data_IF_531998822138
#
_entry.id   IF_531998822138
#
_cell.length_a   1.000
_cell.length_b   1.000
_cell.length_c   1.000
_cell.angle_alpha   90.00
_cell.angle_beta   90.00
_cell.angle_gamma   90.00
#
_symmetry.space_group_name_H-M   'P 1'
#
loop_
_entity.id
_entity.type
_entity.pdbx_description
1 polymer ?
#
# COMPACT_ATOMS: atom_id res chain seq x y z
N UNK A 1 -37.68 9.30 3.07
CA UNK A 1 -36.73 8.07 3.42
C UNK A 1 -35.84 8.73 4.35
N UNK A 2 -35.66 8.55 5.05
CA UNK A 2 -34.15 8.98 6.29
C UNK A 2 -33.30 8.03 6.03
N UNK A 3 -32.43 9.33 5.17
CA UNK A 3 -30.82 8.93 4.97
C UNK A 3 -30.12 7.41 6.25
N UNK A 4 -29.97 6.82 5.97
CA UNK A 4 -28.77 6.18 7.07
C UNK A 4 -27.56 6.99 7.23
N UNK A 5 -27.71 7.70 8.24
CA UNK A 5 -26.27 7.78 8.34
C UNK A 5 -25.16 6.74 8.22
N UNK A 6 -24.49 7.33 7.18
CA UNK A 6 -23.34 6.21 7.15
C UNK A 6 -22.71 6.32 7.93
N UNK A 7 -21.70 5.22 9.08
CA UNK A 7 -21.72 5.37 10.17
C UNK A 7 -19.96 5.46 10.00
N UNK A 8 -18.62 6.64 10.14
CA UNK A 8 -17.91 6.71 9.80
C UNK A 8 -16.61 5.96 10.91
N UNK A 9 -15.61 5.45 10.42
CA UNK A 9 -15.14 4.66 11.57
C UNK A 9 -13.43 6.00 11.58
N UNK A 10 -12.73 5.82 12.34
CA UNK A 10 -11.84 6.54 12.91
C UNK A 10 -10.83 5.23 13.42
N UNK A 11 -9.13 6.05 13.16
CA UNK A 11 -8.27 5.15 13.33
C UNK A 11 -8.37 3.88 14.90
N UNK A 12 -9.41 4.88 15.77
CA UNK A 12 -9.53 4.39 16.76
C UNK A 12 -10.14 2.91 16.81
N UNK A 13 -10.74 2.71 15.69
CA UNK A 13 -11.81 1.39 15.49
C UNK A 13 -10.29 0.35 15.22
N UNK A 14 -9.33 0.70 14.32
CA UNK A 14 -8.15 0.28 13.54
C UNK A 14 -7.46 -1.03 15.36
N UNK A 15 -7.40 0.23 16.03
CA UNK A 15 -6.66 -0.01 17.42
C UNK A 15 -7.53 -0.83 18.42
N UNK A 16 -8.85 -0.76 18.13
CA UNK A 16 -9.47 -1.32 18.68
C UNK A 16 -9.89 -2.60 18.33
N UNK A 17 -8.94 -3.32 17.39
CA UNK A 17 -9.62 -4.92 16.61
C UNK A 17 -8.98 -6.01 17.50
N UNK A 18 -9.55 -7.13 17.80
CA UNK A 18 -8.84 -7.58 18.32
C UNK A 18 -7.61 -8.43 17.67
N UNK A 19 -6.87 -8.98 18.67
CA UNK A 19 -5.66 -9.57 18.23
C UNK A 19 -5.63 -10.02 17.08
N UNK A 20 -4.77 -10.83 16.05
CA UNK A 20 -4.79 -11.08 15.11
C UNK A 20 -5.47 -11.18 14.05
N UNK A 21 -6.80 -10.11 14.28
CA UNK A 21 -7.46 -9.11 13.51
C UNK A 21 -6.64 -7.56 12.55
N UNK A 22 -6.35 -8.09 11.23
CA UNK A 22 -5.97 -6.91 10.38
C UNK A 22 -6.81 -6.12 9.66
N UNK A 23 -7.26 -4.66 9.48
CA UNK A 23 -7.40 -3.90 8.46
C UNK A 23 -7.29 -3.24 7.75
N UNK A 24 -7.85 -2.38 7.16
CA UNK A 24 -8.25 -0.96 6.32
C UNK A 24 -8.64 -0.23 6.76
N UNK A 25 -8.51 1.47 6.63
CA UNK A 25 -9.51 1.91 6.93
C UNK A 25 -9.62 3.54 5.90
N UNK A 26 -10.43 3.25 4.94
CA UNK A 26 -10.31 4.24 3.83
C UNK A 26 -11.52 5.00 3.42
N UNK A 27 -11.63 6.38 3.62
CA UNK A 27 -12.82 7.47 4.30
C UNK A 27 -13.66 6.65 4.71
N UNK A 28 -12.96 6.53 6.04
CA UNK A 28 -13.64 5.80 7.35
C UNK A 28 -14.77 4.36 7.15
N UNK A 29 -13.90 3.74 6.50
CA UNK A 29 -14.68 2.28 6.17
C UNK A 29 -13.70 1.18 6.32
N UNK A 30 -14.24 0.10 6.88
CA UNK A 30 -13.27 -0.55 7.51
C UNK A 30 -13.20 -1.46 6.51
N UNK A 31 -12.03 -2.49 6.26
CA UNK A 31 -11.61 -3.18 5.02
C UNK A 31 -10.89 -4.50 5.40
N UNK A 32 -11.32 -5.35 6.48
CA UNK A 32 -11.56 -6.74 6.59
C UNK A 32 -9.96 -7.11 6.16
N UNK A 33 -8.76 -7.51 6.13
CA UNK A 33 -7.79 -8.44 5.49
C UNK A 33 -7.24 -9.85 5.56
N UNK A 34 -7.47 -10.24 4.86
CA UNK A 34 -7.54 -12.09 5.06
C UNK A 34 -5.96 -12.31 4.89
N UNK A 35 -5.24 -13.27 5.40
CA UNK A 35 -3.84 -13.81 5.10
C UNK A 35 -3.54 -13.86 3.79
N UNK A 36 -2.61 -13.35 3.46
CA UNK A 36 -1.91 -13.89 1.88
C UNK A 36 -2.12 -15.02 2.06
N UNK A 37 -1.89 -15.37 0.13
CA UNK A 37 -1.66 -16.81 -0.49
C UNK A 37 -0.19 -16.79 -0.54
N UNK A 38 0.71 -17.92 -0.60
CA UNK A 38 2.35 -18.55 -0.77
C UNK A 38 2.65 -17.53 -1.88
N UNK A 39 1.92 -17.65 -2.55
CA UNK A 39 2.41 -16.56 -3.82
C UNK A 39 2.89 -15.32 -4.04
N UNK A 40 1.72 -15.02 -3.62
CA UNK A 40 1.64 -13.25 -2.95
C UNK A 40 2.74 -13.14 -1.54
N UNK A 41 3.07 -14.29 -0.78
CA UNK A 41 4.38 -13.93 -0.09
C UNK A 41 5.68 -14.04 -0.79
N UNK A 42 5.45 -14.79 -1.68
CA UNK A 42 6.78 -15.11 -2.55
C UNK A 42 7.13 -13.76 -3.41
N UNK A 43 6.34 -13.08 -3.69
CA UNK A 43 6.74 -12.14 -4.75
C UNK A 43 6.83 -11.05 -3.58
N UNK A 44 6.55 -10.95 -2.64
CA UNK A 44 6.40 -10.08 -1.77
C UNK A 44 8.11 -9.72 -1.04
N UNK A 45 8.19 -11.11 -0.89
CA UNK A 45 9.96 -11.34 -0.63
C UNK A 45 10.55 -11.62 -1.32
N UNK A 46 10.54 -11.71 -2.41
CA UNK A 46 11.70 -11.62 -3.89
C UNK A 46 11.97 -9.76 -3.63
N UNK A 47 10.90 -9.16 -3.95
CA UNK A 47 10.65 -7.50 -4.45
C UNK A 47 11.49 -6.90 -2.90
N UNK A 48 10.75 -7.53 -1.86
CA UNK A 48 11.66 -6.82 -0.29
C UNK A 48 13.13 -6.80 -0.57
N UNK A 49 13.50 -8.34 -1.01
CA UNK A 49 15.08 -8.63 -0.49
C UNK A 49 15.67 -7.73 -1.69
N UNK A 50 14.96 -7.65 -3.03
CA UNK A 50 15.70 -6.71 -4.17
C UNK A 50 15.73 -4.99 -3.80
N UNK A 51 14.80 -5.04 -3.56
CA UNK A 51 14.50 -3.49 -3.10
C UNK A 51 15.72 -2.89 -2.11
N UNK A 52 15.83 -4.08 -0.58
CA UNK A 52 16.76 -3.36 -0.04
C UNK A 52 17.95 -3.42 -0.01
N UNK A 53 17.94 -4.80 -0.80
CA UNK A 53 19.48 -4.87 -1.36
C UNK A 53 20.23 -3.89 -2.04
N UNK A 54 19.18 -3.32 -3.12
CA UNK A 54 19.49 -1.65 -4.15
C UNK A 54 19.25 -0.71 -3.03
N UNK A 55 18.90 -0.24 -2.20
CA UNK A 55 19.38 0.35 -0.98
C UNK A 55 20.75 0.38 -0.41
N UNK A 56 20.75 -0.63 0.61
CA UNK A 56 22.38 -0.56 0.56
C UNK A 56 23.09 -0.62 -0.20
N UNK A 57 23.05 -0.70 -0.87
CA UNK A 57 24.74 -0.85 -2.12
C UNK A 57 24.55 0.95 -3.06
N UNK A 58 23.16 1.57 -3.28
CA UNK A 58 23.54 2.86 -3.56
C UNK A 58 23.67 4.05 -2.13
N UNK A 59 23.15 3.50 -1.20
CA UNK A 59 23.20 4.89 0.24
C UNK A 59 21.82 5.46 0.08
N UNK A 60 22.04 6.73 1.24
CA UNK A 60 20.71 7.24 1.07
C UNK A 60 19.87 6.69 2.03
N UNK A 61 18.97 7.69 2.62
CA UNK A 61 17.82 7.72 3.68
C UNK A 61 16.09 6.80 3.41
N UNK A 62 16.39 6.43 2.16
CA UNK A 62 15.26 5.86 1.80
C UNK A 62 15.14 4.44 2.85
N UNK A 63 13.93 3.78 3.14
CA UNK A 63 13.67 2.67 4.11
C UNK A 63 12.30 2.01 3.66
N UNK A 64 12.88 0.61 3.70
CA UNK A 64 11.52 -0.16 2.59
C UNK A 64 10.83 -1.57 3.84
N UNK A 65 10.04 -1.18 3.23
CA UNK A 65 8.85 -2.02 4.54
C UNK A 65 7.97 -3.19 3.83
N UNK A 66 7.88 -4.38 4.46
CA UNK A 66 6.79 -4.71 4.24
C UNK A 66 5.79 -5.04 4.82
N UNK A 67 4.58 -5.50 4.80
CA UNK A 67 3.49 -5.62 5.27
C UNK A 67 3.77 -6.74 6.42
N UNK A 68 3.39 -6.51 7.48
CA UNK A 68 2.56 -5.33 8.19
C UNK A 68 2.83 -4.56 8.25
N UNK A 69 2.84 -3.12 8.11
CA UNK A 69 3.54 -1.89 8.00
C UNK A 69 2.25 -0.62 7.90
N UNK A 70 2.24 0.02 8.84
CA UNK A 70 1.12 0.83 9.05
C UNK A 70 1.68 2.26 8.01
N UNK A 71 0.44 2.45 7.29
CA UNK A 71 0.62 4.13 6.77
C UNK A 71 -0.21 4.68 6.69
N UNK A 72 -0.13 5.76 8.31
CA UNK A 72 -1.20 7.03 8.09
C UNK A 72 -1.53 7.65 7.27
N UNK A 73 -2.41 7.50 6.32
CA UNK A 73 -2.20 7.52 4.82
C UNK A 73 -2.44 9.39 4.66
N UNK A 74 -3.50 9.78 5.30
CA UNK A 74 -4.56 10.56 5.43
C UNK A 74 -5.26 10.72 6.77
N UNK A 75 -5.27 11.37 7.53
CA UNK A 75 -5.96 11.67 8.63
C UNK A 75 -7.48 12.04 8.46
N UNK A 76 -7.17 13.60 7.43
CA UNK A 76 -8.54 14.15 7.18
C UNK A 76 -9.67 13.37 6.57
N UNK A 77 -9.24 12.67 5.94
CA UNK A 77 -10.15 11.48 5.48
C UNK A 77 -10.36 10.18 6.14
N UNK A 78 -9.87 10.03 7.26
CA UNK A 78 -9.95 8.59 7.92
C UNK A 78 -9.40 7.55 7.06
N UNK A 79 -7.82 8.08 6.53
CA UNK A 79 -7.08 6.86 5.77
C UNK A 79 -6.20 5.93 6.15
N UNK A 80 -6.26 4.94 6.47
CA UNK A 80 -4.88 4.18 7.34
C UNK A 80 -4.99 2.87 6.70
N UNK A 81 -3.79 2.47 5.62
CA UNK A 81 -3.42 1.07 5.02
C UNK A 81 -2.62 0.29 5.30
N UNK A 82 -2.27 -0.42 5.15
CA UNK A 82 -0.81 -1.83 5.16
C UNK A 82 -0.17 -2.04 4.40
N UNK A 83 -0.15 -1.20 2.98
CA UNK A 83 0.51 -1.62 1.47
C UNK A 83 1.29 -3.05 1.69
N UNK A 84 1.55 -3.60 0.96
CA UNK A 84 2.61 -4.93 0.45
C UNK A 84 3.86 -4.99 0.61
N UNK A 85 4.46 -3.27 -0.12
CA UNK A 85 5.37 -2.59 0.51
C UNK A 85 5.74 -1.07 0.26
N UNK A 86 6.39 -1.01 1.30
CA UNK A 86 6.16 0.94 1.39
C UNK A 86 7.40 1.22 0.92
N UNK A 87 8.39 2.22 0.06
CA UNK A 87 9.45 3.04 0.32
C UNK A 87 9.33 4.86 0.93
N UNK A 88 9.92 4.55 1.75
CA UNK A 88 9.33 6.16 2.78
C UNK A 88 11.13 6.58 2.61
N UNK A 89 11.59 7.43 1.43
CA UNK A 89 12.59 8.28 1.58
C UNK A 89 12.86 9.41 2.50
N UNK A 90 11.75 10.19 2.75
CA UNK A 90 11.97 11.22 4.15
C UNK A 90 11.63 10.29 5.71
N UNK A 91 12.54 10.48 6.27
CA UNK A 91 12.99 9.84 7.70
C UNK A 91 11.87 10.65 8.86
N UNK A 92 11.62 12.05 8.34
CA UNK A 92 10.39 12.58 8.99
C UNK A 92 8.91 12.40 9.20
N UNK A 93 9.06 11.27 8.46
CA UNK A 93 7.65 10.15 8.27
C UNK A 93 7.37 9.42 8.95
N UNK A 94 8.88 9.24 9.10
CA UNK A 94 9.00 7.40 10.02
C UNK A 94 9.03 7.83 11.72
N UNK A 95 8.27 6.96 12.28
CA UNK A 95 7.88 7.06 14.01
C UNK A 95 8.20 5.46 14.38
N UNK A 96 7.40 5.07 15.78
CA UNK A 96 7.90 3.24 16.16
C UNK A 96 6.07 3.49 15.62
N UNK A 97 5.26 4.04 14.84
CA UNK A 97 3.84 3.36 14.73
C UNK A 97 4.12 2.94 13.26
N UNK A 98 4.98 3.71 12.55
CA UNK A 98 4.69 3.41 11.31
C UNK A 98 5.22 4.76 10.26
N UNK A 99 4.24 4.83 9.06
CA UNK A 99 4.90 6.01 8.41
C UNK A 99 3.19 6.77 8.32
N UNK A 100 3.52 8.61 8.60
CA UNK A 100 2.54 9.49 8.70
C UNK A 100 2.68 9.93 7.11
N UNK A 101 2.00 10.25 6.50
CA UNK A 101 1.94 11.02 5.18
C UNK A 101 1.78 9.82 3.67
N UNK A 102 2.14 10.61 3.30
CA UNK A 102 2.47 9.42 1.57
C UNK A 102 3.80 8.70 1.68
N UNK A 103 3.83 7.44 1.79
CA UNK A 103 5.34 7.01 1.38
C UNK A 103 5.68 7.07 -0.21
N UNK A 104 7.01 7.01 -0.98
CA UNK A 104 7.53 7.29 -1.94
C UNK A 104 7.01 6.21 -3.05
N UNK A 105 7.24 5.20 -2.62
CA UNK A 105 6.64 4.44 -3.80
C UNK A 105 5.68 3.01 -2.83
N UNK A 106 4.91 2.87 -3.60
CA UNK A 106 3.97 1.90 -2.90
C UNK A 106 3.67 0.77 -3.97
N UNK A 107 3.89 -0.88 -3.60
CA UNK A 107 3.63 -1.72 -4.05
C UNK A 107 2.44 -2.55 -3.61
N UNK A 108 1.21 -3.24 -4.72
CA UNK A 108 0.35 -3.96 -4.08
C UNK A 108 0.28 -4.94 -4.71
N UNK A 109 0.47 -6.07 -4.29
CA UNK A 109 0.24 -7.49 -5.05
C UNK A 109 -0.78 -8.10 -4.75
N UNK A 110 -2.02 -8.26 -5.96
CA UNK A 110 -3.26 -8.33 -5.81
C UNK A 110 -3.91 -9.82 -5.92
N UNK A 111 -4.76 -9.72 -4.99
CA UNK A 111 -5.27 -11.17 -4.79
C UNK A 111 -6.78 -10.89 -5.75
N UNK A 112 -7.68 -12.17 -5.73
CA UNK A 112 -8.98 -11.85 -6.06
C UNK A 112 -9.95 -11.32 -5.11
N UNK A 113 -9.64 -11.00 -3.83
CA UNK A 113 -10.77 -10.15 -2.76
C UNK A 113 -10.12 -8.51 -3.25
N UNK A 114 -8.87 -8.30 -3.12
CA UNK A 114 -8.57 -6.78 -2.94
C UNK A 114 -8.14 -5.74 -4.77
N UNK A 115 -8.76 -6.81 -5.59
CA UNK A 115 -8.19 -6.22 -7.01
C UNK A 115 -9.02 -4.54 -7.46
N UNK A 116 -10.21 -4.74 -6.97
CA UNK A 116 -11.23 -3.84 -7.27
C UNK A 116 -10.47 -2.59 -6.27
N UNK A 117 -10.27 -2.80 -4.94
CA UNK A 117 -9.42 -1.86 -4.01
C UNK A 117 -8.37 -1.53 -4.97
N UNK A 118 -7.13 -2.47 -5.07
CA UNK A 118 -6.19 -2.17 -5.85
C UNK A 118 -5.86 -1.21 -6.94
N UNK A 119 -6.66 -1.27 -8.16
CA UNK A 119 -6.76 -1.03 -9.53
C UNK A 119 -7.52 0.08 -9.49
N UNK A 120 -8.46 0.48 -8.47
CA UNK A 120 -9.33 1.86 -8.39
C UNK A 120 -9.11 2.45 -7.45
N UNK A 121 -9.76 1.81 -5.90
CA UNK A 121 -9.67 2.71 -4.67
C UNK A 121 -8.60 3.43 -4.23
N UNK A 122 -7.32 2.28 -4.22
CA UNK A 122 -6.09 2.82 -3.75
C UNK A 122 -5.37 3.67 -4.98
N UNK A 123 -5.40 3.32 -5.89
CA UNK A 123 -4.68 4.13 -7.24
C UNK A 123 -5.06 5.80 -7.04
N UNK A 124 -6.64 6.14 -6.78
CA UNK A 124 -7.17 7.15 -6.52
C UNK A 124 -6.63 8.03 -5.36
N UNK A 125 -6.71 6.80 -4.01
CA UNK A 125 -6.21 7.58 -2.84
C UNK A 125 -4.74 8.19 -3.16
N UNK A 126 -3.55 6.75 -3.45
CA UNK A 126 -2.16 6.97 -3.79
C UNK A 126 -1.97 8.33 -4.05
N UNK A 127 -2.69 8.50 -5.29
CA UNK A 127 -2.42 9.34 -6.22
C UNK A 127 -2.71 11.03 -5.35
N UNK A 128 -3.73 10.99 -4.92
CA UNK A 128 -4.14 12.53 -4.01
C UNK A 128 -3.54 12.25 -3.12
N UNK A 129 -2.97 11.50 -1.83
CA UNK A 129 -1.92 11.86 -1.19
C UNK A 129 -0.64 12.19 -1.79
N UNK A 130 0.09 11.75 -2.41
CA UNK A 130 1.39 12.51 -2.75
C UNK A 130 2.00 11.60 -3.17
N UNK A 131 1.89 10.05 -2.77
CA UNK A 131 2.53 8.36 -3.53
C UNK A 131 3.45 9.01 -5.02
N UNK A 132 4.09 8.98 -5.05
CA UNK A 132 5.22 8.94 -6.34
C UNK A 132 5.20 8.07 -7.34
N UNK A 133 5.27 6.98 -6.68
CA UNK A 133 5.08 6.23 -8.11
C UNK A 133 4.51 4.91 -6.83
N UNK A 134 3.26 3.86 -8.07
CA UNK A 134 2.64 2.98 -7.46
C UNK A 134 2.54 2.34 -8.26
N UNK A 135 2.98 0.58 -7.91
CA UNK A 135 2.63 -0.78 -8.83
C UNK A 135 1.46 -1.86 -8.29
N UNK A 136 1.11 -2.07 -9.68
CA UNK A 136 -0.09 -3.17 -9.50
C UNK A 136 0.66 -4.63 -9.71
N UNK A 137 0.80 -5.30 -9.00
CA UNK A 137 1.72 -6.73 -9.29
C UNK A 137 0.07 -7.77 -9.60
N UNK A 138 0.32 -7.95 -10.67
CA UNK A 138 -1.34 -9.15 -10.83
C UNK A 138 -0.77 -10.22 -11.09
N UNK A 139 -0.51 -11.72 -10.20
CA UNK A 139 0.08 -12.77 -10.90
C UNK A 139 -1.02 -13.88 -11.81
N UNK A 140 -2.01 -13.16 -11.55
CA UNK A 140 -3.26 -14.39 -12.31
C UNK A 140 -3.40 -13.64 -13.55
N UNK A 141 -3.21 -12.23 -14.08
CA UNK A 141 -2.62 -12.04 -15.51
C UNK A 141 -1.18 -11.43 -16.07
N UNK A 142 -0.64 -11.99 -15.25
CA UNK A 142 0.71 -11.65 -15.31
C UNK A 142 1.46 -10.84 -15.91
N UNK A 143 0.75 -9.49 -14.93
CA UNK A 143 0.74 -7.92 -15.81
C UNK A 143 1.52 -7.13 -13.93
N UNK A 144 2.02 -6.68 -14.35
CA UNK A 144 2.55 -5.02 -13.93
C UNK A 144 2.68 -3.93 -14.60
N UNK A 145 1.76 -3.11 -13.47
CA UNK A 145 1.61 -1.61 -13.73
C UNK A 145 1.86 -0.82 -13.04
N UNK A 146 2.97 0.05 -13.63
CA UNK A 146 3.76 1.11 -13.24
C UNK A 146 2.81 2.34 -13.64
N UNK A 147 2.81 3.06 -12.29
CA UNK A 147 2.03 4.44 -12.29
C UNK A 147 3.46 5.40 -11.86
N UNK A 148 3.59 6.61 -13.04
CA UNK A 148 4.35 7.79 -12.39
C UNK A 148 3.85 8.20 -11.66
N UNK A 149 3.48 8.92 -10.78
CA UNK A 149 2.02 9.69 -10.31
C UNK A 149 3.27 11.21 -10.70
N UNK A 150 4.26 11.47 -10.65
CA UNK A 150 5.32 12.89 -10.43
C UNK A 150 4.71 13.14 -12.01
N UNK A 151 5.21 12.70 -13.49
CA UNK A 151 5.20 12.92 -14.28
C UNK A 151 4.04 12.82 -15.24
N UNK A 152 2.77 11.78 -14.69
CA UNK A 152 1.62 11.57 -15.24
C UNK A 152 1.67 10.18 -15.87
N UNK A 153 2.90 9.32 -15.65
CA UNK A 153 2.98 8.78 -16.84
C UNK A 153 2.38 7.02 -16.43
N UNK A 154 2.14 6.17 -17.40
CA UNK A 154 1.63 5.06 -17.07
C UNK A 154 2.54 3.72 -17.96
N UNK A 155 3.09 2.29 -17.47
CA UNK A 155 3.66 1.94 -18.31
C UNK A 155 3.04 0.05 -17.70
N UNK A 156 3.17 -0.65 -18.53
CA UNK A 156 2.66 -1.94 -18.17
C UNK A 156 3.68 -3.34 -19.00
N UNK A 157 4.23 -4.33 -17.64
CA UNK A 157 5.10 -5.04 -17.80
C UNK A 157 4.49 -6.54 -17.62
N UNK A 158 5.15 -7.57 -18.01
CA UNK A 158 4.82 -8.94 -17.77
C UNK A 158 5.99 -9.65 -16.44
N UNK A 159 5.64 -10.58 -15.48
CA UNK A 159 6.77 -10.95 -14.71
C UNK A 159 7.71 -11.13 -15.24
N UNK A 160 7.80 -11.22 -16.39
CA UNK A 160 9.37 -11.66 -17.10
C UNK A 160 10.21 -10.32 -17.28
N UNK A 161 9.79 -9.45 -17.30
CA UNK A 161 10.59 -8.33 -17.61
C UNK A 161 11.04 -7.69 -16.79
N UNK A 162 12.23 -6.78 -16.62
CA UNK A 162 13.03 -6.52 -16.25
C UNK A 162 12.51 -4.62 -16.06
N UNK A 163 11.94 -5.00 -14.57
CA UNK A 163 11.02 -3.49 -14.49
C UNK A 163 12.23 -2.03 -14.04
#
# INVERSE_FOLDING_TARGET
>A
MPLLEKKIYTIEAIYALPEGKRAELIDGKIYYMAPPSRKHQDISGELYADIKSYIRSHGGDCKVYAAPFAVYLDEATNTYVEPDISVICNPDKLDDKGCTGAPDWIIEIVSPASRRMDYYTKLFKYRTAGVREYWIIDAAKNQIVVYDFVNGDMAQYTLQDSV
#
